data_IF_878848651009
#
_entry.id   IF_878848651009
#
_cell.length_a   1.000
_cell.length_b   1.000
_cell.length_c   1.000
_cell.angle_alpha   90.00
_cell.angle_beta   90.00
_cell.angle_gamma   90.00
#
_symmetry.space_group_name_H-M   'P 1'
#
loop_
_entity.id
_entity.type
_entity.pdbx_description
1 polymer ?
#
# COMPACT_ATOMS: atom_id res chain seq x y z
N UNK A 1 53.43 18.84 -6.48
CA UNK A 1 52.09 17.88 -7.27
C UNK A 1 52.34 16.58 -6.70
N UNK A 2 51.11 15.82 -5.66
CA UNK A 2 50.43 14.45 -6.01
C UNK A 2 50.32 14.70 -4.31
N UNK A 3 48.74 15.18 -3.81
CA UNK A 3 48.13 14.59 -3.04
C UNK A 3 46.60 14.27 -3.17
N UNK A 4 46.48 13.55 -4.14
CA UNK A 4 44.83 12.92 -3.95
C UNK A 4 44.74 11.43 -3.58
N UNK A 5 44.44 10.85 -2.12
CA UNK A 5 44.71 9.55 -2.13
C UNK A 5 44.27 9.01 -3.58
N UNK A 6 45.02 7.64 -3.81
CA UNK A 6 44.37 6.91 -4.89
C UNK A 6 43.08 6.10 -4.90
N UNK A 7 42.23 6.48 -3.38
CA UNK A 7 41.57 5.46 -3.31
C UNK A 7 39.56 7.08 -3.33
N UNK A 8 40.31 7.81 -3.30
CA UNK A 8 39.24 8.93 -3.32
C UNK A 8 38.43 8.86 -4.94
N UNK A 9 39.42 8.70 -6.03
CA UNK A 9 38.72 8.37 -7.73
C UNK A 9 37.96 6.71 -7.56
N UNK A 10 38.17 6.25 -7.00
CA UNK A 10 37.66 4.77 -6.96
C UNK A 10 36.26 4.82 -6.14
N UNK A 11 36.56 5.70 -4.65
CA UNK A 11 35.06 5.78 -4.24
C UNK A 11 34.26 7.11 -5.14
N UNK A 12 34.70 7.93 -5.44
CA UNK A 12 33.91 8.37 -6.63
C UNK A 12 33.03 7.86 -7.67
N UNK A 13 33.86 6.55 -8.51
CA UNK A 13 33.43 5.82 -9.58
C UNK A 13 32.56 5.11 -8.97
N UNK A 14 32.56 4.59 -7.87
CA UNK A 14 31.49 3.25 -7.23
C UNK A 14 30.35 4.04 -7.10
N UNK A 15 30.18 5.62 -6.32
CA UNK A 15 29.06 6.37 -5.94
C UNK A 15 28.40 6.32 -7.30
N UNK A 16 29.15 7.03 -8.23
CA UNK A 16 28.66 7.65 -9.63
C UNK A 16 27.68 6.79 -10.10
N UNK A 17 28.48 4.71 -9.81
CA UNK A 17 28.16 3.96 -10.81
C UNK A 17 27.04 3.34 -9.78
N UNK A 18 26.73 3.23 -8.42
CA UNK A 18 25.60 3.23 -8.21
C UNK A 18 24.65 4.24 -8.45
N UNK A 19 24.76 5.76 -8.65
CA UNK A 19 23.79 5.81 -8.95
C UNK A 19 23.21 6.36 -10.22
N UNK A 20 24.33 5.86 -10.76
CA UNK A 20 23.74 5.35 -12.63
C UNK A 20 22.35 4.73 -12.74
N UNK A 21 22.41 3.52 -11.63
CA UNK A 21 21.22 2.78 -11.23
C UNK A 21 20.02 3.23 -10.87
N UNK A 22 20.09 4.06 -10.25
CA UNK A 22 19.05 5.17 -9.87
C UNK A 22 18.44 5.98 -10.75
N UNK A 23 19.37 6.71 -11.46
CA UNK A 23 19.09 7.13 -12.84
C UNK A 23 18.27 6.41 -13.76
N UNK A 24 18.38 5.35 -13.66
CA UNK A 24 18.00 4.35 -14.80
C UNK A 24 16.23 4.19 -13.83
N UNK A 25 15.98 4.12 -12.59
CA UNK A 25 14.95 4.07 -12.16
C UNK A 25 14.06 5.26 -12.54
N UNK A 26 14.49 6.64 -12.16
CA UNK A 26 13.74 7.67 -12.70
C UNK A 26 13.32 7.69 -14.15
N UNK A 27 13.39 6.64 -14.80
CA UNK A 27 12.38 7.06 -16.01
C UNK A 27 10.68 6.70 -14.82
N UNK A 28 10.21 8.08 -14.61
CA UNK A 28 8.79 8.12 -14.26
C UNK A 28 8.16 8.01 -15.36
N UNK A 29 7.48 7.30 -15.69
CA UNK A 29 6.21 7.67 -16.01
C UNK A 29 6.30 9.10 -17.40
N UNK A 30 7.26 9.01 -18.25
CA UNK A 30 6.70 9.87 -19.49
C UNK A 30 5.55 9.25 -20.14
N UNK A 31 4.44 9.30 -19.88
CA UNK A 31 2.95 8.92 -20.67
C UNK A 31 3.91 9.22 -22.00
N UNK A 32 3.72 7.92 -22.49
CA UNK A 32 3.88 7.74 -24.20
C UNK A 32 2.62 8.64 -24.98
N UNK A 33 2.67 10.19 -24.60
CA UNK A 33 1.91 10.92 -25.46
C UNK A 33 1.76 10.49 -26.97
N UNK A 34 0.63 9.48 -26.86
CA UNK A 34 0.47 8.77 -28.39
C UNK A 34 0.54 10.24 -29.27
N UNK A 35 1.26 10.55 -30.39
CA UNK A 35 0.95 11.28 -30.92
C UNK A 35 -0.10 11.28 -32.15
N UNK A 36 -0.68 10.38 -31.56
CA UNK A 36 -2.55 9.87 -32.26
C UNK A 36 -3.40 10.87 -31.81
N UNK A 37 -3.88 12.28 -31.32
CA UNK A 37 -4.67 12.44 -31.22
C UNK A 37 -5.83 11.71 -31.40
N UNK A 38 -6.95 11.26 -30.37
CA UNK A 38 -8.52 10.84 -30.93
C UNK A 38 -9.67 11.83 -32.01
N UNK A 39 -10.22 11.59 -32.74
CA UNK A 39 -10.95 12.44 -33.78
C UNK A 39 -11.70 13.74 -32.64
N UNK A 40 -11.64 13.54 -31.76
CA UNK A 40 -12.52 14.62 -31.05
C UNK A 40 -11.58 15.42 -30.61
N UNK A 41 -9.83 14.73 -30.03
CA UNK A 41 -8.72 15.90 -29.73
C UNK A 41 -8.13 16.67 -31.02
N UNK A 42 -8.38 15.66 -32.05
CA UNK A 42 -7.69 16.71 -33.45
C UNK A 42 -8.59 17.73 -33.95
N UNK A 43 -10.05 17.27 -33.69
CA UNK A 43 -10.95 18.67 -33.98
C UNK A 43 -10.79 19.78 -33.21
N UNK A 44 -10.73 19.90 -31.52
CA UNK A 44 -10.67 20.11 -30.54
C UNK A 44 -9.51 21.33 -30.89
N UNK A 45 -8.13 20.66 -31.86
CA UNK A 45 -6.86 21.01 -31.71
C UNK A 45 -6.83 22.01 -32.58
N UNK A 46 -7.42 21.99 -33.61
CA UNK A 46 -7.77 22.72 -34.92
C UNK A 46 -9.00 23.88 -34.77
N UNK A 47 -9.86 23.66 -33.74
CA UNK A 47 -10.18 24.62 -33.44
C UNK A 47 -9.63 25.71 -32.62
N UNK A 48 -8.69 25.31 -31.60
CA UNK A 48 -7.71 26.29 -31.04
C UNK A 48 -6.95 26.83 -31.44
N UNK A 49 -6.33 26.53 -33.11
CA UNK A 49 -5.13 26.81 -33.69
C UNK A 49 -5.93 27.84 -34.69
N UNK A 50 -7.59 27.32 -35.04
CA UNK A 50 -8.20 28.51 -35.67
C UNK A 50 -8.18 29.73 -35.17
N UNK A 51 -8.66 29.72 -33.73
CA UNK A 51 -8.70 30.82 -32.76
C UNK A 51 -7.34 31.59 -32.89
N UNK A 52 -6.22 30.80 -32.47
CA UNK A 52 -5.39 31.62 -32.08
C UNK A 52 -4.97 32.45 -33.34
N UNK A 53 -5.22 31.47 -34.29
CA UNK A 53 -4.50 32.13 -36.12
C UNK A 53 -5.54 33.62 -35.77
N UNK A 54 -6.82 33.68 -35.37
CA UNK A 54 -7.74 34.83 -35.32
C UNK A 54 -7.55 35.54 -34.32
N UNK A 55 -6.33 35.79 -33.50
CA UNK A 55 -6.06 36.35 -32.11
C UNK A 55 -7.18 36.77 -31.16
N UNK A 56 -7.78 35.67 -31.37
CA UNK A 56 -9.20 35.54 -30.49
C UNK A 56 -8.26 35.44 -28.38
N UNK A 57 -8.56 35.89 -27.48
CA UNK A 57 -8.23 35.75 -26.12
C UNK A 57 -8.89 34.40 -26.21
N UNK A 58 -7.87 33.55 -25.51
CA UNK A 58 -7.85 31.85 -25.36
C UNK A 58 -8.97 31.63 -23.97
N UNK A 59 -8.59 32.80 -23.08
CA UNK A 59 -9.29 33.12 -21.76
C UNK A 59 -9.50 34.63 -21.24
N UNK A 60 -10.29 34.77 -20.10
CA UNK A 60 -10.08 36.13 -19.79
C UNK A 60 -8.88 36.02 -18.92
N UNK A 61 -8.22 37.41 -18.92
CA UNK A 61 -7.38 37.16 -18.18
C UNK A 61 -6.94 37.15 -16.56
N UNK A 62 -6.65 36.91 -15.81
CA UNK A 62 -6.95 36.75 -14.17
C UNK A 62 -7.20 38.13 -13.85
N UNK A 63 -6.30 39.14 -14.00
CA UNK A 63 -7.19 40.46 -13.25
C UNK A 63 -8.54 40.87 -14.06
N UNK A 64 -8.90 40.43 -14.78
CA UNK A 64 -10.94 40.77 -14.36
C UNK A 64 -11.33 39.99 -14.00
N UNK A 65 -10.69 39.00 -13.15
CA UNK A 65 -11.59 38.46 -12.08
C UNK A 65 -11.83 39.12 -11.00
N UNK A 66 -12.20 39.09 -9.80
CA UNK A 66 -12.53 39.74 -8.74
C UNK A 66 -11.53 38.72 -7.69
N UNK A 67 -10.88 39.12 -6.65
CA UNK A 67 -10.35 38.38 -5.56
C UNK A 67 -11.21 37.94 -4.73
N UNK A 68 -11.62 36.35 -4.81
CA UNK A 68 -12.49 35.92 -4.10
C UNK A 68 -11.31 34.60 -3.20
N UNK A 69 -12.00 34.31 -2.09
CA UNK A 69 -11.29 33.90 -0.80
C UNK A 69 -11.11 32.55 -1.33
N UNK A 70 -12.42 31.59 -2.08
CA UNK A 70 -12.52 31.03 -2.69
C UNK A 70 -11.41 30.19 -3.50
N UNK A 71 -10.93 30.90 -4.49
CA UNK A 71 -10.20 30.19 -5.01
C UNK A 71 -8.40 31.04 -4.49
N UNK A 72 -8.39 32.17 -4.16
CA UNK A 72 -7.24 32.75 -3.57
C UNK A 72 -6.81 31.26 -2.41
N UNK A 73 -7.62 30.58 -1.80
CA UNK A 73 -6.66 29.45 -0.91
C UNK A 73 -6.36 28.18 -1.24
N UNK A 74 -7.20 28.38 -2.44
CA UNK A 74 -6.87 26.86 -3.30
C UNK A 74 -5.99 27.40 -4.17
N UNK A 75 -5.66 28.55 -4.90
CA UNK A 75 -4.29 28.87 -5.69
C UNK A 75 -2.94 28.40 -4.80
N UNK A 76 -3.35 29.54 -3.23
CA UNK A 76 -1.88 29.16 -1.97
C UNK A 76 -1.49 27.53 -2.20
N UNK A 77 -2.56 26.91 -2.07
CA UNK A 77 -2.46 25.21 -1.43
C UNK A 77 -1.94 24.95 -2.65
N UNK A 78 -1.86 24.77 -4.15
CA UNK A 78 -1.48 24.41 -5.16
C UNK A 78 0.16 25.14 -5.26
N UNK A 79 0.08 26.35 -5.18
CA UNK A 79 1.90 27.12 -5.65
C UNK A 79 2.79 26.67 -4.16
N UNK A 80 1.91 26.74 -2.84
CA UNK A 80 2.63 26.36 -1.92
C UNK A 80 2.99 24.57 -1.93
N UNK A 81 1.98 23.41 -2.49
CA UNK A 81 2.68 22.11 -2.57
C UNK A 81 3.45 22.10 -3.51
N UNK A 82 3.55 22.80 -5.21
CA UNK A 82 4.80 22.71 -6.01
C UNK A 82 5.78 22.79 -5.58
N UNK A 83 6.01 24.16 -4.38
CA UNK A 83 7.00 24.59 -3.64
C UNK A 83 7.41 23.25 -3.11
N UNK A 84 6.92 22.99 -1.67
CA UNK A 84 7.07 21.64 -0.94
C UNK A 84 7.96 20.82 -1.89
N UNK A 85 6.68 20.25 -3.33
CA UNK A 85 7.62 19.17 -3.83
C UNK A 85 8.96 19.30 -4.58
N UNK A 86 9.09 20.51 -4.98
CA UNK A 86 10.28 21.03 -5.53
C UNK A 86 11.55 20.97 -4.44
N UNK A 87 10.95 21.49 -3.43
CA UNK A 87 12.11 21.13 -2.16
C UNK A 87 12.37 19.93 -2.07
N UNK A 88 11.81 19.50 -1.45
CA UNK A 88 11.70 17.62 -1.10
C UNK A 88 12.39 17.28 -2.28
N UNK A 89 12.11 17.21 -3.69
CA UNK A 89 12.43 16.40 -4.67
C UNK A 89 14.32 16.94 -4.70
N UNK A 90 14.04 18.36 -4.82
CA UNK A 90 15.94 19.02 -5.09
C UNK A 90 17.21 18.75 -4.00
N UNK A 91 16.10 18.70 -2.45
CA UNK A 91 16.87 18.57 -1.63
C UNK A 91 17.37 17.06 -1.41
N UNK A 92 16.28 16.34 -1.13
CA UNK A 92 16.19 14.60 -1.71
C UNK A 92 17.31 14.52 -2.78
N UNK A 93 17.58 14.83 -3.68
CA UNK A 93 18.29 14.53 -4.46
C UNK A 93 19.67 14.95 -4.45
N UNK A 94 19.44 15.91 -4.07
CA UNK A 94 21.17 17.05 -3.73
C UNK A 94 21.38 15.81 -2.60
N UNK A 95 20.86 16.02 -1.19
CA UNK A 95 21.62 14.95 0.13
C UNK A 95 22.05 13.47 -0.88
N UNK A 96 21.37 12.93 -1.92
CA UNK A 96 21.92 11.62 -2.32
C UNK A 96 22.94 11.49 -3.27
N UNK A 97 23.23 12.75 -3.80
CA UNK A 97 24.38 13.25 -4.93
C UNK A 97 25.49 13.44 -4.16
N UNK A 98 25.63 14.68 -3.33
CA UNK A 98 26.79 15.07 -2.83
C UNK A 98 27.03 14.64 -1.76
N UNK A 99 28.24 14.61 -1.46
CA UNK A 99 28.92 13.83 0.07
C UNK A 99 28.79 14.61 0.93
N UNK A 100 26.91 15.31 1.17
CA UNK A 100 26.95 16.28 2.13
C UNK A 100 26.15 15.64 2.91
N UNK A 101 26.47 15.59 4.25
CA UNK A 101 25.32 15.34 4.87
C UNK A 101 24.64 16.46 5.46
N UNK A 102 23.23 16.42 6.43
CA UNK A 102 22.80 17.46 6.88
C UNK A 102 23.58 17.80 8.07
N UNK A 103 24.20 17.22 9.14
CA UNK A 103 25.00 17.68 9.73
C UNK A 103 25.80 18.81 9.40
N UNK A 104 26.65 18.82 8.24
CA UNK A 104 27.36 19.08 7.95
C UNK A 104 26.68 20.68 7.00
N UNK A 105 25.91 20.14 6.34
CA UNK A 105 24.82 21.52 5.78
C UNK A 105 24.33 22.36 6.90
N UNK A 106 23.78 22.18 7.94
CA UNK A 106 23.13 23.05 9.13
C UNK A 106 24.63 23.65 9.81
N UNK A 107 25.55 23.34 10.04
CA UNK A 107 26.75 23.94 10.27
C UNK A 107 27.57 25.12 9.62
N UNK A 108 27.16 24.97 7.66
CA UNK A 108 27.54 25.43 6.94
C UNK A 108 26.29 26.46 6.91
N UNK A 109 25.08 26.35 7.05
CA UNK A 109 24.17 27.02 7.36
C UNK A 109 24.84 28.62 8.15
N UNK A 110 25.07 27.77 9.75
CA UNK A 110 25.57 28.53 10.92
C UNK A 110 26.61 29.37 10.70
N UNK A 111 27.70 28.83 9.75
CA UNK A 111 28.94 29.76 9.28
C UNK A 111 28.52 30.66 8.71
N UNK A 112 27.38 31.23 7.87
CA UNK A 112 27.06 32.09 7.26
C UNK A 112 26.70 33.56 7.86
N UNK A 113 26.57 33.45 8.94
CA UNK A 113 26.43 34.25 10.02
C UNK A 113 24.88 34.97 9.75
N UNK A 114 23.96 34.56 9.28
CA UNK A 114 22.74 34.97 8.90
C UNK A 114 21.79 35.54 10.11
N UNK A 115 21.65 36.82 9.43
CA UNK A 115 20.72 37.52 10.83
C UNK A 115 19.38 36.63 11.45
N UNK A 116 19.42 36.75 12.36
CA UNK A 116 18.45 35.99 12.76
C UNK A 116 17.01 35.77 12.46
N UNK A 117 17.00 37.32 12.45
CA UNK A 117 15.00 37.54 11.38
C UNK A 117 15.54 37.04 10.31
N UNK A 118 16.22 36.96 9.55
CA UNK A 118 15.95 36.30 8.20
C UNK A 118 16.07 34.83 8.38
N UNK A 119 17.04 34.32 9.47
CA UNK A 119 16.82 32.44 9.68
C UNK A 119 14.74 32.49 10.48
N UNK A 120 14.68 33.23 11.37
CA UNK A 120 13.36 33.25 11.73
C UNK A 120 12.14 33.06 10.19
N UNK A 121 12.58 34.20 9.70
CA UNK A 121 11.65 33.99 8.36
C UNK A 121 11.54 32.93 7.22
N UNK A 122 12.83 32.61 7.52
CA UNK A 122 13.17 31.15 6.52
C UNK A 122 12.41 30.01 7.08
N UNK A 123 12.61 29.83 8.31
CA UNK A 123 11.68 28.77 9.10
C UNK A 123 10.34 29.14 9.16
N UNK A 124 9.89 30.56 9.25
CA UNK A 124 8.30 30.77 8.84
C UNK A 124 7.74 30.30 7.88
N UNK A 125 8.73 30.39 6.42
CA UNK A 125 8.48 29.89 5.29
C UNK A 125 8.15 28.78 5.12
N UNK A 126 9.11 27.93 5.43
CA UNK A 126 9.10 26.24 5.60
C UNK A 126 7.63 25.79 6.24
N UNK A 127 7.41 26.18 7.42
CA UNK A 127 6.53 25.68 8.77
C UNK A 127 5.53 25.81 8.26
N UNK A 128 4.79 26.94 7.45
CA UNK A 128 3.59 27.58 7.36
C UNK A 128 3.37 26.58 6.38
N UNK A 129 3.54 26.15 5.26
CA UNK A 129 3.09 25.45 4.09
C UNK A 129 2.70 24.47 4.27
N UNK A 130 3.53 23.23 5.80
CA UNK A 130 3.35 22.07 5.90
C UNK A 130 1.86 22.59 7.03
N UNK A 131 2.30 23.25 7.99
CA UNK A 131 0.65 23.69 8.71
C UNK A 131 -0.37 24.07 7.80
N UNK A 132 -0.38 25.06 6.69
CA UNK A 132 -1.33 25.26 5.90
C UNK A 132 -2.24 23.73 5.71
N UNK A 133 -1.27 23.11 5.04
CA UNK A 133 -1.53 21.96 4.21
C UNK A 133 -2.72 20.85 4.85
N UNK A 134 -1.64 20.41 5.91
CA UNK A 134 -2.22 20.02 6.93
C UNK A 134 -3.78 20.14 7.22
N UNK A 135 -4.13 21.21 7.87
CA UNK A 135 -5.34 22.18 8.34
C UNK A 135 -6.29 22.26 7.17
N UNK A 136 -5.46 22.81 5.82
CA UNK A 136 -6.57 22.54 4.83
C UNK A 136 -7.08 21.34 4.48
N UNK A 137 -6.26 20.24 4.18
CA UNK A 137 -6.97 19.07 3.86
C UNK A 137 -7.94 18.49 4.94
N UNK A 138 -7.68 18.92 6.35
CA UNK A 138 -8.86 18.61 7.13
C UNK A 138 -10.13 19.50 6.71
N UNK A 139 -9.89 20.74 6.10
CA UNK A 139 -11.06 21.77 5.42
C UNK A 139 -12.03 21.04 4.07
N UNK A 140 -10.75 20.07 3.50
CA UNK A 140 -11.20 19.45 2.25
C UNK A 140 -12.08 18.03 2.74
N UNK A 141 -12.03 17.44 3.70
CA UNK A 141 -12.11 16.42 4.07
C UNK A 141 -13.58 17.10 4.46
N UNK A 142 -14.05 18.01 5.56
CA UNK A 142 -15.34 18.62 6.05
C UNK A 142 -16.08 18.96 4.02
N UNK A 143 -15.35 19.19 3.28
CA UNK A 143 -16.37 19.55 2.26
C UNK A 143 -16.64 18.49 0.98
N UNK A 144 -15.57 16.98 1.70
CA UNK A 144 -16.13 16.31 0.76
C UNK A 144 -17.30 15.49 1.83
N UNK A 145 -17.71 15.51 3.07
CA UNK A 145 -19.01 15.81 3.83
C UNK A 145 -19.59 16.11 3.63
N UNK A 146 -19.96 17.05 2.53
CA UNK A 146 -20.92 18.45 2.31
C UNK A 146 -20.99 19.21 3.75
N UNK A 147 -20.01 19.44 4.66
CA UNK A 147 -19.73 20.18 5.69
C UNK A 147 -19.31 21.40 5.09
N UNK A 148 -19.80 22.75 5.50
CA UNK A 148 -19.49 23.70 5.63
C UNK A 148 -18.63 24.69 4.09
N UNK A 149 -19.62 24.26 3.45
CA UNK A 149 -19.91 24.42 1.61
C UNK A 149 -20.96 25.88 1.69
N UNK A 150 -21.61 25.96 2.64
CA UNK A 150 -22.00 27.87 2.05
C UNK A 150 -20.56 28.70 2.07
N UNK A 151 -21.30 29.51 1.24
CA UNK A 151 -20.27 30.87 1.14
C UNK A 151 -19.64 31.45 2.74
N UNK A 152 -20.26 31.73 3.40
CA UNK A 152 -20.04 32.47 4.74
C UNK A 152 -18.66 31.09 5.50
N UNK A 153 -19.29 29.86 5.35
CA UNK A 153 -18.64 28.99 6.28
C UNK A 153 -17.65 28.39 4.99
N UNK A 154 -17.29 28.33 4.14
CA UNK A 154 -16.10 28.73 3.25
C UNK A 154 -15.27 29.49 3.62
N UNK A 155 -15.94 31.02 3.83
CA UNK A 155 -14.74 32.08 4.09
C UNK A 155 -14.27 31.90 5.09
N UNK A 156 -15.21 31.47 6.50
CA UNK A 156 -14.87 31.34 7.99
C UNK A 156 -13.83 30.14 8.21
N UNK A 157 -14.08 28.94 7.47
CA UNK A 157 -13.09 28.24 7.43
C UNK A 157 -11.82 28.70 6.53
N UNK A 158 -12.12 29.51 5.69
CA UNK A 158 -10.27 29.89 5.01
C UNK A 158 -9.70 30.63 5.98
N UNK A 159 -10.34 31.27 6.62
CA UNK A 159 -9.61 32.42 7.65
C UNK A 159 -9.20 31.59 9.03
N UNK A 160 -10.15 30.64 9.28
CA UNK A 160 -9.28 29.56 10.51
C UNK A 160 -8.24 28.63 10.05
N UNK A 161 -7.86 28.51 8.88
CA UNK A 161 -6.89 27.57 8.86
C UNK A 161 -5.68 28.37 7.86
N UNK A 162 -5.91 29.30 7.39
CA UNK A 162 -4.70 29.84 7.42
C UNK A 162 -4.18 31.10 8.66
N UNK A 163 -5.10 31.53 9.77
CA UNK A 163 -4.53 31.96 11.07
C UNK A 163 -3.85 30.97 11.66
N UNK A 164 -4.75 30.10 11.80
CA UNK A 164 -4.00 28.54 12.71
C UNK A 164 -2.43 28.28 11.97
N UNK A 165 -2.77 28.09 10.70
CA UNK A 165 -1.68 27.81 10.19
C UNK A 165 -0.71 28.55 10.39
N UNK A 166 -0.68 29.81 10.36
CA UNK A 166 0.59 30.85 11.05
C UNK A 166 0.46 30.86 12.33
N UNK A 167 -0.05 30.88 13.18
CA UNK A 167 0.22 30.44 14.56
C UNK A 167 0.99 28.97 15.16
N UNK A 168 0.44 28.03 14.22
CA UNK A 168 1.52 27.28 14.26
C UNK A 168 2.78 27.36 14.02
N UNK A 169 3.06 27.54 12.93
CA UNK A 169 4.59 28.00 12.21
C UNK A 169 5.26 29.05 13.15
N UNK A 170 4.43 30.16 13.71
CA UNK A 170 5.53 30.90 14.42
C UNK A 170 6.03 30.10 16.07
N UNK A 171 4.54 29.00 16.68
CA UNK A 171 5.20 28.56 17.89
C UNK A 171 6.08 27.98 17.38
N UNK A 172 6.02 26.77 16.18
CA UNK A 172 7.51 25.85 15.73
C UNK A 172 8.81 26.91 16.03
N UNK A 173 8.79 28.21 15.42
CA UNK A 173 9.94 28.97 15.37
C UNK A 173 10.27 29.35 16.93
N UNK A 174 9.32 29.62 17.52
CA UNK A 174 10.00 30.48 18.94
C UNK A 174 10.04 28.99 19.91
N UNK A 175 9.65 27.78 19.54
CA UNK A 175 10.01 26.56 20.37
C UNK A 175 11.70 26.20 19.79
N UNK A 176 11.96 26.46 18.77
CA UNK A 176 13.12 26.57 18.59
C UNK A 176 14.17 27.07 18.96
N UNK A 177 13.76 28.54 19.27
CA UNK A 177 14.10 29.79 20.06
C UNK A 177 14.69 29.07 21.33
N UNK A 178 13.47 28.57 21.88
CA UNK A 178 13.43 28.13 23.33
C UNK A 178 14.43 27.10 23.55
N UNK A 179 14.60 26.33 23.26
CA UNK A 179 15.44 25.19 23.14
C UNK A 179 16.91 25.40 22.95
N UNK A 180 17.27 26.00 21.71
CA UNK A 180 18.78 26.42 21.84
C UNK A 180 19.58 27.50 23.15
N UNK A 181 17.90 28.57 23.52
CA UNK A 181 18.57 28.90 25.34
C UNK A 181 18.41 27.99 26.52
N UNK A 182 17.62 27.12 26.18
CA UNK A 182 18.14 26.49 27.41
C UNK A 182 19.56 25.36 27.30
N UNK A 183 20.01 25.31 26.33
CA UNK A 183 20.79 24.17 25.51
C UNK A 183 22.54 25.04 25.95
N UNK A 184 22.43 26.07 25.85
CA UNK A 184 23.42 27.19 26.14
C UNK A 184 23.38 27.41 27.81
N UNK A 185 22.20 27.22 28.40
CA UNK A 185 22.41 27.61 29.59
C UNK A 185 23.16 26.44 30.99
N UNK A 186 22.56 24.60 30.21
CA UNK A 186 23.30 23.72 30.87
C UNK A 186 24.85 23.14 30.24
N UNK A 187 25.23 24.20 29.26
CA UNK A 187 26.57 23.85 28.94
C UNK A 187 27.64 24.59 29.63
N UNK A 188 27.45 25.12 30.69
CA UNK A 188 27.74 25.58 31.62
C UNK A 188 28.16 25.40 33.18
N UNK A 189 26.87 24.00 33.45
CA UNK A 189 26.67 23.97 34.71
C UNK A 189 27.18 22.85 35.11
N UNK A 190 28.01 21.85 34.86
CA UNK A 190 28.10 20.72 34.47
C UNK A 190 29.36 19.76 34.71
N UNK A 191 30.37 20.27 35.12
CA UNK A 191 30.85 19.44 36.14
C UNK A 191 30.81 18.47 37.20
N UNK A 192 30.06 17.07 36.78
CA UNK A 192 29.57 16.43 37.76
C UNK A 192 28.77 15.26 37.29
N UNK A 193 29.08 13.99 37.21
CA UNK A 193 28.58 12.82 37.51
C UNK A 193 26.80 13.00 37.79
N UNK A 194 25.94 12.45 36.77
CA UNK A 194 25.26 11.48 36.86
C UNK A 194 24.64 10.40 36.02
N UNK A 195 24.87 9.39 35.80
CA UNK A 195 24.39 7.92 34.76
C UNK A 195 22.98 7.99 35.49
N UNK A 196 21.63 8.32 35.32
CA UNK A 196 20.70 8.14 35.28
C UNK A 196 19.42 7.70 34.40
N UNK A 197 19.56 6.33 34.34
CA UNK A 197 18.93 5.71 33.15
C UNK A 197 17.36 5.93 33.39
N UNK A 198 16.78 6.45 32.61
CA UNK A 198 15.31 6.49 32.46
C UNK A 198 14.92 5.39 31.95
N UNK A 199 13.97 5.09 33.06
CA UNK A 199 13.12 4.04 32.95
C UNK A 199 11.91 4.43 31.82
N UNK A 200 11.73 4.12 30.49
CA UNK A 200 10.65 3.95 29.85
C UNK A 200 10.04 2.51 30.27
N UNK A 201 8.91 3.30 30.54
CA UNK A 201 7.56 2.33 30.60
C UNK A 201 7.15 1.62 29.39
N UNK A 202 8.19 0.86 28.59
CA UNK A 202 7.91 0.26 27.11
C UNK A 202 6.65 -0.39 26.98
N UNK A 203 5.63 0.37 26.50
CA UNK A 203 4.35 -0.39 26.59
C UNK A 203 4.71 -1.77 25.79
N UNK A 204 4.06 -3.08 26.41
CA UNK A 204 4.53 -4.52 26.01
C UNK A 204 4.35 -4.53 23.95
N UNK A 205 5.39 -4.78 23.80
CA UNK A 205 5.63 -4.99 22.40
C UNK A 205 4.26 -5.66 21.47
N UNK A 206 3.54 -5.46 21.03
CA UNK A 206 2.47 -5.57 20.09
C UNK A 206 2.99 -7.00 19.17
N UNK A 207 2.01 -8.18 19.54
CA UNK A 207 2.73 -9.55 19.39
C UNK A 207 2.96 -9.43 17.56
N UNK A 208 2.34 -8.70 16.39
CA UNK A 208 2.70 -8.41 15.26
C UNK A 208 3.97 -7.37 15.22
N UNK A 209 4.97 -7.14 16.32
CA UNK A 209 5.95 -6.38 16.44
C UNK A 209 6.82 -6.70 16.34
N UNK A 210 6.93 -7.82 17.21
CA UNK A 210 7.75 -8.93 17.43
C UNK A 210 8.63 -9.75 16.27
N UNK A 211 10.02 -9.50 16.07
CA UNK A 211 10.37 -10.01 14.69
C UNK A 211 10.15 -11.77 14.72
N UNK A 212 9.64 -12.77 15.69
CA UNK A 212 9.56 -13.93 15.43
C UNK A 212 8.07 -13.97 14.72
N UNK A 213 6.97 -12.71 14.28
CA UNK A 213 6.19 -12.81 13.86
C UNK A 213 6.25 -12.03 12.78
N UNK A 214 7.37 -11.53 11.87
CA UNK A 214 7.10 -11.43 10.96
C UNK A 214 6.51 -11.66 9.64
N UNK A 215 5.66 -10.58 9.06
CA UNK A 215 5.17 -11.30 8.02
C UNK A 215 5.38 -12.03 6.70
N UNK A 216 6.63 -11.38 6.42
CA UNK A 216 7.50 -12.34 5.39
C UNK A 216 7.74 -13.67 6.10
N UNK A 217 8.17 -14.12 6.87
CA UNK A 217 7.85 -15.35 7.82
C UNK A 217 6.88 -15.93 6.58
N UNK A 218 5.25 -15.80 7.61
CA UNK A 218 4.13 -16.80 6.67
C UNK A 218 4.12 -16.49 5.74
N UNK A 219 4.40 -15.92 4.67
CA UNK A 219 4.15 -15.44 2.91
C UNK A 219 4.98 -16.83 2.73
N UNK A 220 6.49 -16.75 3.04
CA UNK A 220 7.61 -17.30 2.56
C UNK A 220 7.34 -19.06 3.06
N UNK A 221 6.70 -19.37 4.21
CA UNK A 221 6.07 -20.26 4.79
C UNK A 221 4.71 -21.01 3.90
N UNK A 222 4.34 -20.24 3.83
CA UNK A 222 2.69 -20.69 3.41
C UNK A 222 3.00 -20.67 1.32
N UNK A 223 3.99 -20.24 0.83
CA UNK A 223 4.14 -20.04 -0.47
C UNK A 223 5.25 -21.64 -0.88
N UNK A 224 5.88 -21.74 0.48
CA UNK A 224 7.03 -23.06 0.39
C UNK A 224 6.10 -23.92 0.40
N UNK A 225 5.11 -24.15 1.54
CA UNK A 225 3.83 -25.31 1.51
C UNK A 225 3.05 -25.91 0.33
N UNK A 226 2.96 -24.24 -0.24
CA UNK A 226 1.98 -24.56 -1.32
C UNK A 226 2.50 -25.05 -2.84
N UNK A 227 3.76 -24.79 -2.59
CA UNK A 227 4.79 -25.19 -4.27
C UNK A 227 5.06 -26.64 -3.72
N UNK A 228 5.32 -27.11 -2.67
CA UNK A 228 5.44 -28.67 -2.06
C UNK A 228 4.39 -29.40 -1.83
N UNK A 229 3.27 -28.85 -1.72
CA UNK A 229 1.46 -29.50 -2.39
C UNK A 229 1.63 -30.11 -3.44
N UNK A 230 2.10 -29.53 -4.49
CA UNK A 230 2.36 -29.61 -6.14
C UNK A 230 3.15 -30.11 -6.56
N UNK A 231 4.39 -30.46 -5.39
CA UNK A 231 5.46 -31.21 -5.99
C UNK A 231 6.55 -30.08 -6.58
N UNK A 232 6.81 -28.99 -6.29
CA UNK A 232 7.85 -28.02 -6.51
C UNK A 232 8.52 -27.74 -5.12
N UNK A 233 9.65 -27.44 -5.90
CA UNK A 233 10.75 -27.11 -4.93
C UNK A 233 11.23 -25.29 -5.23
N UNK A 234 11.21 -24.41 -4.24
CA UNK A 234 11.30 -23.33 -4.67
C UNK A 234 13.18 -23.03 -3.92
N UNK A 235 13.98 -23.28 -5.01
CA UNK A 235 15.31 -22.75 -5.29
C UNK A 235 15.69 -21.89 -3.90
N UNK A 236 14.97 -20.43 -4.83
CA UNK A 236 15.75 -19.69 -3.99
C UNK A 236 15.04 -19.31 -2.71
N UNK A 237 14.47 -20.10 -1.94
CA UNK A 237 13.42 -19.51 -0.85
C UNK A 237 14.54 -18.76 0.59
N UNK A 238 14.18 -18.08 0.59
CA UNK A 238 14.87 -16.71 1.95
C UNK A 238 14.94 -17.66 3.04
N UNK A 239 16.08 -17.77 4.01
CA UNK A 239 15.97 -18.62 5.38
C UNK A 239 15.26 -18.07 5.93
N UNK A 240 14.85 -18.52 6.74
CA UNK A 240 13.34 -18.66 8.19
C UNK A 240 13.78 -18.61 9.02
N UNK A 241 14.27 -17.57 10.09
CA UNK A 241 14.85 -17.29 11.91
C UNK A 241 13.97 -18.34 12.04
N UNK A 242 12.80 -18.80 12.34
CA UNK A 242 11.83 -19.71 13.22
C UNK A 242 10.99 -20.76 11.71
N UNK A 243 11.09 -21.68 12.34
CA UNK A 243 10.16 -22.40 11.58
C UNK A 243 9.68 -23.30 12.74
N UNK A 244 8.21 -24.31 12.09
CA UNK A 244 6.71 -24.48 13.05
C UNK A 244 6.45 -24.15 13.67
N UNK A 245 6.14 -22.56 13.64
CA UNK A 245 5.14 -21.90 14.27
C UNK A 245 3.78 -22.31 14.38
N UNK A 246 3.16 -21.96 15.46
CA UNK A 246 1.60 -22.59 15.42
C UNK A 246 0.72 -21.22 14.60
N UNK A 247 1.46 -20.67 14.87
CA UNK A 247 0.59 -19.07 13.32
C UNK A 247 0.79 -20.07 12.50
N UNK A 248 2.23 -20.09 11.88
CA UNK A 248 2.10 -20.29 10.46
C UNK A 248 1.13 -21.95 9.68
N UNK A 249 0.81 -22.59 10.88
CA UNK A 249 0.00 -23.77 10.48
C UNK A 249 -1.62 -23.41 10.75
N UNK A 250 -1.85 -22.42 11.57
CA UNK A 250 -3.11 -21.97 11.31
C UNK A 250 -3.18 -21.24 10.24
N UNK A 251 -1.86 -20.45 9.22
CA UNK A 251 -2.42 -20.01 8.41
C UNK A 251 -2.33 -20.42 7.13
N UNK A 252 -1.79 -21.88 6.77
CA UNK A 252 -1.81 -22.76 6.32
C UNK A 252 -3.36 -23.24 6.22
N UNK A 253 -3.63 -23.84 7.19
CA UNK A 253 -4.76 -24.44 7.13
C UNK A 253 -6.35 -23.80 6.71
N UNK A 254 -6.28 -22.36 7.44
CA UNK A 254 -7.38 -21.39 6.95
C UNK A 254 -6.56 -20.74 5.51
N UNK A 255 -5.63 -20.68 5.18
CA UNK A 255 -5.71 -20.06 3.82
C UNK A 255 -6.20 -21.08 2.84
N UNK A 256 -5.63 -22.64 3.21
CA UNK A 256 -6.05 -23.42 2.17
C UNK A 256 -7.87 -24.41 2.45
N UNK A 257 -8.44 -23.82 3.29
CA UNK A 257 -10.05 -23.63 3.67
C UNK A 257 -10.35 -22.55 2.36
N UNK A 258 -9.92 -21.55 2.65
CA UNK A 258 -10.36 -19.93 1.80
C UNK A 258 -10.18 -20.48 -0.07
N UNK A 259 -8.99 -21.00 -0.29
CA UNK A 259 -8.37 -21.34 -1.82
C UNK A 259 -9.55 -22.43 -2.31
N UNK A 260 -10.04 -23.52 -1.35
CA UNK A 260 -10.99 -24.16 -1.98
C UNK A 260 -12.55 -23.71 -2.55
N UNK A 261 -12.30 -23.01 -1.45
CA UNK A 261 -13.71 -22.11 -1.20
C UNK A 261 -14.36 -20.96 -2.78
N UNK A 262 -12.88 -20.31 -2.78
CA UNK A 262 -12.46 -19.30 -4.07
C UNK A 262 -11.92 -19.68 -4.91
N UNK A 263 -12.05 -21.09 -5.44
CA UNK A 263 -10.85 -22.06 -6.66
C UNK A 263 -11.05 -21.21 -7.54
N UNK A 264 -12.21 -20.77 -8.05
CA UNK A 264 -12.91 -20.39 -9.77
C UNK A 264 -12.24 -18.95 -9.98
N UNK A 265 -12.42 -18.13 -9.04
CA UNK A 265 -12.13 -17.02 -8.59
C UNK A 265 -10.99 -16.29 -9.07
N UNK A 266 -10.13 -16.99 -7.40
CA UNK A 266 -8.52 -17.12 -7.53
C UNK A 266 -7.74 -17.32 -9.09
N UNK A 267 -8.63 -18.41 -9.55
CA UNK A 267 -8.00 -18.97 -11.07
C UNK A 267 -7.93 -18.04 -12.36
N UNK A 268 -8.79 -17.37 -12.07
CA UNK A 268 -9.51 -16.43 -13.18
C UNK A 268 -8.81 -14.60 -12.88
N UNK A 269 -8.55 -14.52 -11.97
CA UNK A 269 -7.67 -13.47 -11.65
C UNK A 269 -6.20 -13.93 -11.98
N UNK A 270 -5.24 -14.83 -11.76
CA UNK A 270 -4.15 -15.35 -11.72
C UNK A 270 -4.13 -15.30 -13.31
N UNK A 271 -4.90 -15.66 -14.32
CA UNK A 271 -5.04 -15.94 -15.47
C UNK A 271 -4.86 -14.75 -16.14
N UNK A 272 -5.65 -13.42 -15.31
CA UNK A 272 -5.83 -12.20 -15.97
C UNK A 272 -4.33 -11.29 -15.62
N UNK A 273 -3.50 -11.96 -14.73
CA UNK A 273 -2.49 -11.42 -13.70
C UNK A 273 -0.93 -11.50 -15.12
N UNK A 274 -1.44 -13.18 -15.39
CA UNK A 274 -0.46 -13.86 -16.57
C UNK A 274 -0.75 -13.76 -18.17
N UNK A 275 -1.76 -13.24 -18.20
CA UNK A 275 -2.01 -12.69 -19.55
C UNK A 275 -0.97 -11.55 -20.15
N UNK A 276 -0.61 -10.75 -19.14
CA UNK A 276 -0.28 -9.02 -19.21
C UNK A 276 1.37 -9.73 -19.29
N UNK A 277 2.46 -9.28 -20.29
CA UNK A 277 3.29 -9.45 -20.75
C UNK A 277 4.57 -9.12 -19.67
N UNK A 278 4.26 -8.78 -18.99
CA UNK A 278 5.25 -8.26 -17.29
C UNK A 278 4.25 -8.08 -16.42
N UNK A 279 5.02 -8.87 -15.11
CA UNK A 279 4.08 -9.14 -13.91
C UNK A 279 4.70 -8.04 -13.15
N UNK A 280 3.94 -6.72 -12.99
CA UNK A 280 4.92 -6.16 -12.21
C UNK A 280 4.35 -5.42 -10.90
N UNK A 281 5.33 -4.73 -9.53
CA UNK A 281 4.70 -4.83 -8.15
C UNK A 281 3.04 -3.82 -8.34
N UNK A 282 2.96 -2.80 -9.26
CA UNK A 282 1.73 -2.05 -9.12
C UNK A 282 0.43 -2.75 -9.33
N UNK A 283 0.83 -3.67 -10.81
CA UNK A 283 -0.49 -4.15 -11.22
C UNK A 283 -0.83 -5.38 -10.15
N UNK A 284 0.04 -6.29 -9.45
CA UNK A 284 0.12 -7.13 -8.63
C UNK A 284 -1.35 -6.00 -7.13
N UNK A 285 -0.64 -5.19 -6.68
CA UNK A 285 -0.82 -4.31 -6.12
C UNK A 285 -2.49 -3.96 -6.54
N UNK A 286 -2.96 -3.80 -7.53
CA UNK A 286 -3.93 -2.83 -8.30
C UNK A 286 -4.53 -4.17 -7.68
N UNK A 287 -4.89 -5.45 -8.05
CA UNK A 287 -5.49 -6.31 -8.40
C UNK A 287 -5.45 -7.13 -6.32
N UNK A 288 -4.53 -6.85 -5.89
CA UNK A 288 -4.29 -7.19 -4.32
C UNK A 288 -5.47 -6.03 -3.64
N UNK A 289 -5.27 -4.72 -4.01
CA UNK A 289 -5.84 -3.83 -3.47
C UNK A 289 -7.84 -3.78 -3.74
N UNK A 290 -8.08 -4.14 -5.03
CA UNK A 290 -9.50 -4.36 -5.25
C UNK A 290 -10.18 -6.22 -4.39
N UNK A 291 -9.12 -6.18 -3.98
CA UNK A 291 -9.59 -7.66 -3.33
C UNK A 291 -9.87 -7.36 -1.98
N UNK A 292 -11.31 -8.04 -1.86
CA UNK A 292 -12.04 -7.92 -0.90
C UNK A 292 -12.34 -6.75 -0.21
N UNK A 293 -12.25 -5.47 -1.29
CA UNK A 293 -12.82 -4.30 -0.15
C UNK A 293 -14.19 -4.28 -0.40
N UNK A 294 -14.79 -3.75 0.93
CA UNK A 294 -16.56 -3.33 0.97
C UNK A 294 -15.76 -1.37 0.87
N UNK A 295 -16.53 -0.89 -0.13
CA UNK A 295 -16.73 0.52 -0.54
C UNK A 295 -16.69 1.81 0.30
N UNK A 296 -17.21 0.88 1.51
CA UNK A 296 -17.34 1.70 2.99
C UNK A 296 -15.92 1.52 4.04
N UNK A 297 -14.62 0.89 3.92
CA UNK A 297 -13.62 0.17 4.34
C UNK A 297 -12.53 1.17 4.17
N UNK A 298 -11.66 1.84 5.18
CA UNK A 298 -10.56 2.39 5.21
C UNK A 298 -9.87 1.53 4.11
N UNK A 299 -9.31 2.33 3.14
CA UNK A 299 -7.99 1.65 2.15
C UNK A 299 -6.75 1.50 2.87
N UNK A 300 -6.66 1.51 4.73
CA UNK A 300 -5.52 1.06 4.98
C UNK A 300 -5.49 -0.36 5.72
N UNK A 301 -7.14 -0.73 5.76
CA UNK A 301 -7.78 -1.39 6.75
C UNK A 301 -7.57 -2.82 6.28
N UNK A 302 -7.24 -3.77 7.53
CA UNK A 302 -6.32 -5.18 6.86
C UNK A 302 -7.07 -5.96 7.87
N UNK A 303 -8.17 -6.44 7.10
CA UNK A 303 -8.85 -7.59 8.36
C UNK A 303 -8.06 -9.00 8.45
N UNK A 304 -8.42 -10.10 9.08
CA UNK A 304 -7.95 -11.56 9.29
C UNK A 304 -8.29 -11.64 7.93
N UNK A 305 -9.64 -11.72 7.03
CA UNK A 305 -10.20 -12.16 6.07
C UNK A 305 -9.46 -11.81 4.67
N UNK A 306 -8.58 -10.53 4.79
CA UNK A 306 -8.30 -9.90 4.05
C UNK A 306 -6.71 -10.45 3.79
N UNK A 307 -5.94 -10.53 5.11
CA UNK A 307 -4.94 -11.10 5.33
C UNK A 307 -4.51 -12.62 4.76
N UNK A 308 -5.16 -13.24 4.80
CA UNK A 308 -5.71 -15.12 4.79
C UNK A 308 -5.59 -15.09 2.72
N UNK A 309 -6.37 -13.78 2.57
CA UNK A 309 -6.86 -13.99 0.86
C UNK A 309 -5.89 -13.72 0.08
N UNK A 310 -4.73 -13.07 0.51
CA UNK A 310 -4.07 -12.32 0.14
C UNK A 310 -2.67 -13.13 -0.06
N UNK A 311 -2.36 -13.85 0.97
CA UNK A 311 -1.93 -14.61 1.34
C UNK A 311 -2.01 -16.19 0.31
N UNK A 312 -3.65 -16.65 0.28
CA UNK A 312 -3.93 -17.58 -0.60
C UNK A 312 -3.57 -17.36 -1.93
N UNK A 313 -4.35 -15.90 -2.44
CA UNK A 313 -3.80 -15.39 -4.19
C UNK A 313 -2.39 -16.05 -4.59
N UNK A 314 -1.55 -15.22 -3.54
CA UNK A 314 -0.05 -15.14 -3.98
C UNK A 314 0.36 -16.57 -3.62
N UNK A 315 -0.16 -17.69 -2.82
CA UNK A 315 -0.43 -19.02 -3.47
C UNK A 315 -0.12 -19.79 -4.13
N UNK A 316 -1.63 -19.26 -4.65
CA UNK A 316 -1.94 -19.77 -6.14
C UNK A 316 -1.01 -19.28 -7.21
N UNK A 317 -1.19 -17.85 -6.74
CA UNK A 317 0.20 -17.49 -7.63
C UNK A 317 1.35 -17.75 -8.44
N UNK A 318 2.24 -18.49 -6.91
CA UNK A 318 3.19 -18.98 -7.12
C UNK A 318 3.49 -20.32 -7.45
N UNK A 319 2.22 -21.21 -7.74
CA UNK A 319 2.23 -22.77 -7.76
C UNK A 319 1.93 -22.29 -9.57
N UNK A 320 1.53 -21.43 -9.79
CA UNK A 320 0.75 -20.71 -11.68
C UNK A 320 2.54 -20.44 -12.06
N UNK A 321 2.97 -19.84 -11.57
CA UNK A 321 4.42 -19.25 -12.32
C UNK A 321 5.36 -20.43 -12.15
N UNK A 322 5.28 -21.28 -11.29
CA UNK A 322 6.30 -22.90 -11.42
C UNK A 322 6.11 -23.88 -12.38
N UNK A 323 4.50 -23.74 -12.98
CA UNK A 323 4.14 -24.71 -13.72
C UNK A 323 4.76 -23.99 -15.24
N UNK A 324 4.60 -22.41 -15.68
CA UNK A 324 4.78 -21.71 -16.09
C UNK A 324 6.72 -21.76 -16.33
N UNK A 325 7.34 -22.72 -15.69
CA UNK A 325 8.16 -22.26 -15.47
C UNK A 325 9.58 -21.06 -14.75
N UNK A 326 8.19 -19.90 -14.72
CA UNK A 326 8.48 -18.41 -14.54
C UNK A 326 9.46 -18.55 -13.00
N UNK A 327 10.62 -18.83 -12.31
CA UNK A 327 10.94 -19.22 -11.01
C UNK A 327 11.40 -18.16 -10.77
N UNK A 328 12.25 -17.24 -11.12
CA UNK A 328 12.65 -15.82 -10.77
C UNK A 328 11.74 -14.98 -10.10
N UNK A 329 10.38 -14.90 -10.96
CA UNK A 329 8.80 -14.06 -10.31
C UNK A 329 8.23 -14.64 -8.71
N UNK A 330 8.46 -16.03 -8.94
CA UNK A 330 8.41 -16.32 -7.24
C UNK A 330 8.58 -15.12 -6.12
N UNK A 331 10.09 -15.26 -6.18
CA UNK A 331 11.06 -14.42 -5.56
C UNK A 331 10.19 -12.93 -5.46
N UNK A 332 10.00 -12.73 -6.26
CA UNK A 332 9.45 -10.90 -6.45
C UNK A 332 7.73 -11.14 -5.68
N UNK A 333 7.03 -12.03 -6.10
CA UNK A 333 5.47 -12.13 -5.60
C UNK A 333 5.37 -12.05 -4.39
N UNK A 334 6.41 -13.32 -3.67
CA UNK A 334 6.67 -12.92 -2.31
C UNK A 334 6.76 -11.69 -1.52
N UNK A 335 7.92 -11.23 -1.86
CA UNK A 335 8.47 -9.80 -1.43
C UNK A 335 7.32 -8.82 -1.53
N UNK A 336 6.68 -8.68 -2.79
CA UNK A 336 5.07 -7.71 -2.85
C UNK A 336 4.98 -7.69 -2.22
N UNK A 337 4.03 -9.32 -1.67
CA UNK A 337 3.01 -9.82 -0.94
C UNK A 337 3.40 -9.40 0.92
N UNK A 338 4.95 -9.58 0.81
CA UNK A 338 5.63 -9.13 2.44
C UNK A 338 5.40 -7.43 2.54
N UNK A 339 6.13 -6.95 1.70
CA UNK A 339 5.92 -5.53 1.76
C UNK A 339 4.66 -4.76 2.07
N UNK A 340 3.71 -5.56 0.96
CA UNK A 340 1.92 -4.62 0.92
C UNK A 340 1.75 -5.32 2.54
N UNK A 341 1.57 -6.37 2.98
CA UNK A 341 0.83 -6.71 4.48
C UNK A 341 1.46 -6.06 5.61
N UNK A 342 2.98 -5.94 5.45
CA UNK A 342 3.65 -5.38 6.72
C UNK A 342 3.21 -4.12 6.99
N UNK A 343 3.07 -3.07 5.62
CA UNK A 343 3.08 -1.60 5.83
C UNK A 343 1.32 -1.60 6.07
N UNK A 344 0.27 -2.57 5.78
CA UNK A 344 -1.14 -2.63 6.28
C UNK A 344 -0.97 -2.48 7.64
N UNK A 345 -0.69 -4.02 8.05
CA UNK A 345 -0.73 -4.44 9.54
C UNK A 345 -0.11 -3.92 10.62
N UNK A 346 1.23 -2.83 10.04
CA UNK A 346 1.02 -1.52 11.21
C UNK A 346 0.57 -0.32 11.06
N UNK A 347 -0.20 -0.30 10.48
CA UNK A 347 -1.12 0.74 9.65
C UNK A 347 -2.61 0.59 10.54
N UNK A 348 -3.15 -0.43 10.66
CA UNK A 348 -4.40 -0.63 11.00
C UNK A 348 -4.80 -1.78 12.16
N UNK A 349 -3.47 -2.78 12.60
CA UNK A 349 -4.43 -3.90 13.57
C UNK A 349 -3.59 -2.92 15.11
N UNK A 350 -3.06 -2.12 14.99
CA UNK A 350 -3.52 -1.41 16.22
C UNK A 350 -4.47 -0.91 16.76
N UNK A 351 -5.18 0.07 16.39
CA UNK A 351 -6.59 0.56 16.15
C UNK A 351 -7.63 -0.39 15.91
N UNK A 352 -7.90 -1.61 15.39
CA UNK A 352 -8.85 -2.46 15.21
C UNK A 352 -8.49 -3.71 16.38
N UNK A 353 -7.51 -3.54 17.14
CA UNK A 353 -7.09 -4.58 18.60
C UNK A 353 -6.84 -5.68 17.92
N UNK A 354 -6.05 -6.14 16.83
CA UNK A 354 -5.91 -7.56 16.55
C UNK A 354 -4.27 -7.79 16.98
N UNK A 355 -4.29 -9.29 16.62
CA UNK A 355 -3.27 -9.50 16.83
C UNK A 355 -3.32 -11.04 16.40
N UNK A 356 -1.81 -11.90 15.70
CA UNK A 356 -1.75 -12.89 15.82
C UNK A 356 -2.22 -14.26 16.61
N UNK A 357 -2.14 -14.03 17.73
CA UNK A 357 -3.03 -14.53 18.89
C UNK A 357 -4.09 -14.53 18.55
N UNK A 358 -4.96 -13.62 18.93
CA UNK A 358 -6.38 -13.95 18.26
C UNK A 358 -6.50 -14.18 16.58
N UNK A 359 -5.69 -14.22 15.96
CA UNK A 359 -5.82 -14.91 14.22
C UNK A 359 -5.79 -16.23 15.05
N UNK A 360 -4.75 -16.82 15.85
CA UNK A 360 -5.17 -18.33 15.98
C UNK A 360 -6.04 -18.83 16.45
N UNK A 361 -7.00 -18.20 17.50
CA UNK A 361 -8.13 -18.62 17.86
C UNK A 361 -9.17 -18.32 16.60
N UNK A 362 -8.96 -17.48 16.15
CA UNK A 362 -10.11 -17.27 15.18
C UNK A 362 -9.89 -18.24 14.19
N UNK A 363 -8.70 -18.87 13.48
CA UNK A 363 -8.37 -20.06 12.45
C UNK A 363 -8.98 -21.21 13.19
N UNK A 364 -9.02 -21.78 14.42
CA UNK A 364 -9.39 -22.87 15.22
C UNK A 364 -10.85 -23.04 15.19
N UNK A 365 -11.56 -21.50 15.04
CA UNK A 365 -13.07 -21.82 14.95
C UNK A 365 -13.48 -21.92 13.30
N UNK A 366 -12.92 -21.20 12.92
CA UNK A 366 -13.04 -21.13 11.48
C UNK A 366 -13.04 -23.24 10.75
N UNK A 367 -11.69 -23.77 11.11
CA UNK A 367 -11.38 -24.89 10.85
C UNK A 367 -12.56 -25.97 11.77
N UNK A 368 -12.85 -25.45 12.77
CA UNK A 368 -14.16 -26.04 12.77
C UNK A 368 -15.29 -26.17 12.77
N UNK A 369 -15.39 -24.94 11.79
CA UNK A 369 -16.81 -24.88 11.37
C UNK A 369 -16.79 -25.39 9.95
N UNK A 370 -15.67 -25.87 9.29
CA UNK A 370 -15.23 -26.08 7.84
C UNK A 370 -15.29 -27.61 8.29
N UNK A 371 -14.67 -28.41 9.26
CA UNK A 371 -15.04 -29.80 9.35
C UNK A 371 -16.68 -29.98 9.50
N UNK A 372 -17.04 -29.53 10.10
CA UNK A 372 -18.71 -30.15 10.62
C UNK A 372 -19.44 -29.75 9.15
N UNK A 373 -19.26 -28.71 8.26
CA UNK A 373 -19.78 -28.50 6.62
C UNK A 373 -19.33 -29.90 5.69
N UNK A 374 -18.31 -30.11 5.98
CA UNK A 374 -17.58 -31.10 5.37
C UNK A 374 -18.24 -31.94 5.26
N UNK A 375 -18.47 -32.72 6.40
CA UNK A 375 -19.41 -34.07 7.21
C UNK A 375 -20.63 -33.48 6.40
N UNK A 376 -21.25 -32.71 6.76
CA UNK A 376 -22.85 -32.43 5.97
C UNK A 376 -23.14 -32.84 4.93
N UNK A 377 -21.66 -31.79 3.64
CA UNK A 377 -21.94 -31.98 2.55
C UNK A 377 -21.69 -33.72 2.01
N UNK A 378 -20.89 -34.62 2.74
CA UNK A 378 -20.54 -35.62 2.61
C UNK A 378 -22.14 -36.45 2.71
N UNK A 379 -22.65 -36.19 3.79
CA UNK A 379 -23.67 -36.78 4.26
C UNK A 379 -24.69 -36.78 3.68
N UNK A 380 -24.53 -35.19 2.60
CA UNK A 380 -26.18 -34.72 1.92
C UNK A 380 -25.81 -35.46 0.36
N UNK A 381 -24.02 -35.89 0.65
CA UNK A 381 -24.05 -36.55 -1.03
C UNK A 381 -24.12 -37.63 -0.79
N UNK A 382 -23.88 -38.36 0.05
CA UNK A 382 -24.36 -39.91 0.44
C UNK A 382 -26.32 -39.96 0.46
N UNK A 383 -26.74 -39.15 1.03
CA UNK A 383 -28.22 -39.28 1.07
C UNK A 383 -28.90 -38.77 -0.68
N UNK A 384 -28.54 -37.93 -1.31
CA UNK A 384 -28.44 -38.02 -2.40
C UNK A 384 -28.38 -38.98 -3.57
N UNK A 385 -27.08 -39.78 -3.58
CA UNK A 385 -26.66 -40.99 -4.27
C UNK A 385 -27.55 -41.90 -3.64
N UNK A 386 -28.08 -42.44 -2.55
CA UNK A 386 -29.34 -43.33 -1.62
C UNK A 386 -30.94 -42.93 -2.84
N UNK A 387 -31.02 -41.70 -2.74
CA UNK A 387 -32.62 -41.24 -3.20
C UNK A 387 -32.05 -41.57 -4.93
N UNK A 388 -31.28 -40.99 -5.42
CA UNK A 388 -31.46 -42.05 -6.91
C UNK A 388 -31.04 -42.89 -7.37
N UNK A 389 -30.60 -44.11 -6.32
CA UNK A 389 -30.77 -45.43 -6.37
C UNK A 389 -31.75 -46.08 -6.31
N UNK A 390 -32.64 -45.35 -5.20
CA UNK A 390 -34.09 -45.76 -5.16
C UNK A 390 -34.64 -45.45 -6.33
N UNK A 391 -34.73 -44.50 -6.99
CA UNK A 391 -35.40 -43.78 -7.98
C UNK A 391 -35.19 -44.78 -9.33
N UNK A 392 -33.65 -45.21 -9.55
CA UNK A 392 -33.36 -46.25 -10.49
C UNK A 392 -34.32 -47.48 -9.89
N UNK A 393 -33.87 -47.92 -9.06
CA UNK A 393 -34.29 -49.74 -8.38
C UNK A 393 -35.88 -49.29 -8.91
N UNK A 394 -36.50 -48.59 -8.36
CA UNK A 394 -38.21 -48.08 -8.91
C UNK A 394 -38.63 -48.25 -10.47
N UNK A 395 -37.90 -47.35 -10.92
CA UNK A 395 -38.04 -47.23 -12.76
C UNK A 395 -37.73 -48.77 -13.33
N UNK A 396 -36.78 -49.16 -12.80
CA UNK A 396 -36.23 -50.87 -13.41
C UNK A 396 -37.52 -51.76 -13.22
N UNK A 397 -37.97 -52.12 -11.72
CA UNK A 397 -39.02 -52.69 -11.26
C UNK A 397 -40.11 -52.06 -12.33
N UNK A 398 -40.58 -50.85 -12.28
CA UNK A 398 -42.12 -50.73 -13.49
C UNK A 398 -41.73 -50.98 -14.42
N UNK A 399 -40.32 -50.72 -15.44
CA UNK A 399 -40.28 -51.57 -16.40
C UNK A 399 -41.01 -52.85 -16.88
N UNK A 400 -39.94 -53.22 -15.60
CA UNK A 400 -39.92 -55.06 -15.84
C UNK A 400 -41.29 -55.50 -15.44
N UNK A 401 -42.01 -55.29 -14.91
CA UNK A 401 -43.41 -55.58 -14.40
C UNK A 401 -44.43 -55.14 -15.96
N UNK A 402 -43.59 -53.73 -16.21
CA UNK A 402 -44.53 -53.23 -17.61
C UNK A 402 -44.54 -54.35 -19.07
N UNK A 403 -42.96 -54.84 -18.97
CA UNK A 403 -42.78 -56.01 -19.96
C UNK A 403 -42.76 -56.77 -19.98
N UNK A 404 -43.09 -57.66 -18.77
CA UNK A 404 -43.44 -58.98 -18.19
C UNK A 404 -45.21 -59.20 -18.50
N UNK A 405 -45.81 -58.50 -18.40
CA UNK A 405 -47.42 -58.50 -18.76
C UNK A 405 -47.59 -58.18 -19.71
N UNK A 406 -46.62 -57.22 -20.70
CA UNK A 406 -46.97 -57.00 -22.45
C UNK A 406 -46.62 -58.60 -22.76
N UNK A 407 -45.77 -59.20 -22.71
CA UNK A 407 -44.92 -60.21 -23.12
C UNK A 407 -46.19 -61.51 -22.47
N UNK A 408 -46.64 -61.09 -21.86
CA UNK A 408 -47.46 -62.54 -21.30
C UNK A 408 -49.36 -62.51 -22.08
N UNK A 409 -49.39 -60.84 -22.27
CA UNK A 409 -50.47 -60.60 -23.04
C UNK A 409 -50.36 -61.04 -24.91
N UNK A 410 -48.95 -60.90 -24.95
CA UNK A 410 -48.69 -61.40 -26.76
C UNK A 410 -48.74 -62.72 -26.84
N UNK A 411 -48.07 -63.55 -25.89
CA UNK A 411 -48.26 -65.33 -25.74
C UNK A 411 -49.20 -65.89 -25.22
N UNK A 412 -50.12 -65.11 -25.40
CA UNK A 412 -52.04 -65.65 -24.96
C UNK A 412 -53.03 -65.20 -26.17
N UNK A 413 -52.57 -64.51 -26.89
CA UNK A 413 -52.99 -64.77 -28.34
C UNK A 413 -52.57 -65.91 -29.38
#
# INVERSE_FOLDING_TARGET
MSLLPYNATATLCRVLRQNVKVARSLQISAARISAEKTPIQKWGWDYLMRQRALKRPISPHLTVYKPQMTWMVSGLHRVTGCAMAVTLLLGGVGFSVLPLDFTTFIEFIRGLHIPWVILDAFKFVIAFPIAFHTLNGIRFIGFDMAKGTDIPSIYRGAYVVLSLAALIALAVNQLTIWMEGTQSTSDVSHIGSESSAEIVDVEPLRDFEHDKYAIQGFVVDYFTYRLQLKDFEWAERPVLPYENLAEYEAMRDVALIFERRHSDELNRMVDQLLSDKYLSFQRYVEVVENFGRNDDESPAHMSYGRLVALISFGGVMVCRLAEEHMRSEISAVALYTSKFLEKRIQLSWAQDDRSWAKFVECAEMIKRRDSVRQREREECARARVRRWSWIGLATVGVVGIGAFTLTRAVLSR
#
